data_IF_557518619396
#
_entry.id   IF_557518619396
#
_cell.length_a   1.000
_cell.length_b   1.000
_cell.length_c   1.000
_cell.angle_alpha   90.00
_cell.angle_beta   90.00
_cell.angle_gamma   90.00
#
_symmetry.space_group_name_H-M   'P 1'
#
loop_
_entity.id
_entity.type
_entity.pdbx_description
1 polymer ?
#
# COMPACT_ATOMS: atom_id res chain seq x y z
N UNK A 1 -11.66 -21.88 -23.82
CA UNK A 1 -11.08 -20.26 -24.52
C UNK A 1 -11.36 -19.67 -22.97
N UNK A 2 -10.70 -19.54 -22.00
CA UNK A 2 -11.24 -18.51 -20.63
C UNK A 2 -10.55 -17.60 -20.45
N UNK A 3 -11.32 -16.73 -20.21
CA UNK A 3 -11.30 -15.67 -19.67
C UNK A 3 -10.59 -15.15 -18.68
N UNK A 4 -8.96 -15.06 -18.83
CA UNK A 4 -7.46 -14.44 -17.92
C UNK A 4 -6.67 -13.44 -18.40
N UNK A 5 -8.09 -12.42 -19.41
CA UNK A 5 -6.51 -11.30 -19.95
C UNK A 5 -7.53 -10.47 -19.18
N UNK A 6 -7.22 -10.53 -17.69
CA UNK A 6 -7.77 -9.25 -17.02
C UNK A 6 -6.36 -7.83 -16.86
N UNK A 7 -6.19 -6.96 -17.93
CA UNK A 7 -4.91 -6.64 -18.36
C UNK A 7 -3.91 -6.34 -16.72
N UNK A 8 -2.92 -7.13 -17.14
CA UNK A 8 -2.14 -7.28 -15.82
C UNK A 8 -1.68 -5.99 -16.08
N UNK A 9 -1.08 -5.33 -13.86
CA UNK A 9 -0.69 -4.10 -14.34
C UNK A 9 0.66 -4.40 -14.76
N UNK A 10 1.32 -2.66 -14.54
CA UNK A 10 2.93 -3.23 -15.20
C UNK A 10 3.31 -3.28 -13.44
N UNK A 11 2.94 -3.13 -12.82
CA UNK A 11 3.84 -2.87 -11.54
C UNK A 11 4.11 -4.65 -10.97
N UNK A 12 2.68 -5.34 -11.37
CA UNK A 12 2.34 -6.78 -11.49
C UNK A 12 4.00 -7.45 -11.92
N UNK A 13 3.65 -7.02 -12.92
CA UNK A 13 4.67 -7.47 -13.97
C UNK A 13 6.30 -7.08 -13.93
N UNK A 14 6.90 -5.85 -13.21
CA UNK A 14 7.55 -5.74 -12.28
C UNK A 14 8.04 -6.11 -11.39
N UNK A 15 7.14 -6.52 -10.15
CA UNK A 15 7.33 -7.04 -8.97
C UNK A 15 6.76 -9.21 -8.68
N UNK A 16 7.40 -9.07 -10.19
CA UNK A 16 6.59 -10.96 -10.32
C UNK A 16 7.45 -11.62 -8.99
N UNK A 17 8.72 -11.52 -8.77
CA UNK A 17 9.23 -12.35 -7.63
C UNK A 17 9.15 -12.08 -6.42
N UNK A 18 8.03 -11.38 -5.47
CA UNK A 18 7.30 -11.00 -4.64
C UNK A 18 5.72 -10.76 -4.72
N UNK A 19 5.46 -11.66 -5.72
CA UNK A 19 3.75 -11.65 -5.71
C UNK A 19 3.48 -12.74 -4.91
N UNK A 20 3.87 -13.49 -4.23
CA UNK A 20 3.46 -14.59 -2.52
C UNK A 20 5.00 -13.82 -1.50
N UNK A 21 4.84 -12.57 -1.49
CA UNK A 21 5.86 -12.00 -0.66
C UNK A 21 4.99 -11.51 0.85
N UNK A 22 5.82 -12.21 2.26
CA UNK A 22 4.98 -12.12 3.15
C UNK A 22 4.78 -10.43 3.66
N UNK A 23 3.46 -10.96 3.93
CA UNK A 23 2.46 -9.82 4.39
C UNK A 23 3.32 -9.20 5.39
N UNK A 24 3.09 -7.31 5.57
CA UNK A 24 4.13 -6.64 6.20
C UNK A 24 3.64 -6.87 7.91
N UNK A 25 2.27 -6.85 8.44
CA UNK A 25 1.93 -7.47 9.45
C UNK A 25 2.57 -8.14 9.84
N UNK A 26 3.02 -9.66 9.36
CA UNK A 26 3.49 -11.06 9.60
C UNK A 26 4.87 -11.06 9.59
N UNK A 27 5.84 -10.10 9.18
CA UNK A 27 7.12 -10.34 9.03
C UNK A 27 7.65 -10.39 10.23
N UNK A 28 7.66 -9.71 11.29
CA UNK A 28 8.39 -9.70 12.94
C UNK A 28 7.79 -11.01 13.23
N UNK A 29 8.39 -11.17 13.71
CA UNK A 29 8.24 -12.74 14.57
C UNK A 29 8.52 -12.25 16.16
N UNK A 30 7.43 -12.88 17.06
CA UNK A 30 7.33 -12.35 18.14
C UNK A 30 7.42 -13.66 19.29
N UNK A 31 7.92 -13.57 20.31
CA UNK A 31 7.68 -15.03 21.50
C UNK A 31 6.47 -15.16 21.68
N UNK A 32 5.83 -16.33 21.78
CA UNK A 32 3.97 -16.33 22.38
C UNK A 32 3.92 -15.79 23.66
N UNK A 33 4.54 -15.57 24.13
CA UNK A 33 4.37 -13.95 25.73
C UNK A 33 4.02 -12.91 25.25
N UNK A 34 4.90 -12.73 24.26
CA UNK A 34 4.54 -11.15 23.25
C UNK A 34 3.52 -10.98 22.67
N UNK A 35 3.36 -12.21 21.77
CA UNK A 35 2.22 -12.10 20.74
C UNK A 35 0.75 -12.02 21.78
N UNK A 36 0.59 -12.93 22.85
CA UNK A 36 -0.43 -13.19 23.54
C UNK A 36 -1.06 -11.02 23.95
N UNK A 37 0.15 -10.31 24.48
CA UNK A 37 -0.26 -9.20 24.97
C UNK A 37 -0.48 -8.36 23.81
N UNK A 38 0.40 -8.56 22.73
CA UNK A 38 -0.58 -8.05 21.64
C UNK A 38 -1.50 -8.29 20.60
N UNK A 39 -2.00 -9.61 20.93
CA UNK A 39 -3.43 -9.82 20.86
C UNK A 39 -4.70 -8.52 22.06
N UNK A 40 -3.90 -9.08 23.03
CA UNK A 40 -4.82 -8.26 23.86
C UNK A 40 -4.91 -6.96 23.98
N UNK A 41 -3.50 -6.08 23.17
CA UNK A 41 -3.51 -4.78 22.65
C UNK A 41 -4.75 -4.55 21.70
N UNK A 42 -4.81 -5.19 20.90
CA UNK A 42 -5.34 -5.01 19.31
C UNK A 42 -6.96 -5.15 19.82
N UNK A 43 -7.29 -6.33 20.55
CA UNK A 43 -8.75 -6.80 21.09
C UNK A 43 -9.31 -4.84 21.83
N UNK A 44 -8.62 -4.40 22.76
CA UNK A 44 -8.62 -3.15 23.22
C UNK A 44 -8.68 -1.96 22.53
N UNK A 45 -7.77 -1.57 21.49
CA UNK A 45 -7.87 -0.73 20.85
C UNK A 45 -8.83 -0.38 19.87
N UNK A 46 -9.26 -1.78 19.43
CA UNK A 46 -9.91 -2.04 18.18
C UNK A 46 -9.59 -1.06 16.89
N UNK A 47 -8.38 -0.90 16.47
CA UNK A 47 -7.94 0.03 15.15
C UNK A 47 -8.52 -0.54 13.75
N UNK A 48 -9.10 -0.28 13.23
CA UNK A 48 -9.25 -0.67 11.71
C UNK A 48 -8.04 -0.54 11.14
N UNK A 49 -6.57 -0.50 11.14
CA UNK A 49 -5.45 -0.13 10.73
C UNK A 49 -4.22 -1.32 11.33
N UNK A 50 -3.41 -2.02 10.56
CA UNK A 50 -2.04 -2.22 11.40
C UNK A 50 -1.00 -0.73 11.53
N UNK A 51 -1.18 -0.45 9.89
CA UNK A 51 -0.53 0.76 9.82
C UNK A 51 -1.20 2.38 10.66
N UNK A 52 -0.18 3.18 11.23
CA UNK A 52 -1.09 4.20 11.83
C UNK A 52 -0.69 5.13 10.44
N UNK A 53 -1.77 5.84 10.10
CA UNK A 53 -2.63 6.53 9.02
C UNK A 53 -1.91 7.56 9.40
N UNK A 54 -1.35 8.29 8.54
CA UNK A 54 -0.51 10.07 8.34
C UNK A 54 -1.14 10.66 7.75
N UNK A 55 -2.52 10.53 6.95
CA UNK A 55 -3.29 11.61 6.37
C UNK A 55 -3.06 12.80 6.27
N UNK A 56 -3.27 13.73 6.90
CA UNK A 56 -2.51 14.94 6.64
C UNK A 56 -1.29 15.07 6.42
N UNK A 57 -0.04 14.19 7.45
CA UNK A 57 1.14 14.11 7.04
C UNK A 57 1.22 14.07 5.63
N UNK A 58 0.80 13.15 5.08
CA UNK A 58 1.31 12.72 3.71
C UNK A 58 0.35 14.12 2.92
N UNK A 59 -0.43 14.35 2.86
CA UNK A 59 -1.38 15.25 2.08
C UNK A 59 -0.21 16.86 2.36
N UNK A 60 0.51 17.09 3.85
CA UNK A 60 1.22 17.81 3.58
C UNK A 60 2.51 18.19 2.77
N UNK A 61 2.99 16.97 3.17
CA UNK A 61 4.16 16.73 2.19
C UNK A 61 3.99 16.56 0.78
N UNK A 62 3.05 16.08 -0.19
CA UNK A 62 2.60 16.79 -1.43
C UNK A 62 1.41 15.55 -2.18
N UNK A 63 0.95 15.05 -1.20
CA UNK A 63 -0.16 13.76 -1.77
C UNK A 63 -1.64 14.67 -1.89
N UNK A 64 -1.76 14.24 -3.26
CA UNK A 64 -3.16 14.93 -3.48
C UNK A 64 -3.90 13.94 -2.30
N UNK A 65 -5.03 14.83 -1.60
CA UNK A 65 -6.15 14.75 -0.94
C UNK A 65 -7.22 13.61 -1.35
N UNK A 66 -7.25 13.37 -3.07
CA UNK A 66 -8.45 12.48 -3.60
C UNK A 66 -7.81 11.65 -4.04
N UNK A 67 -6.99 11.36 -4.48
CA UNK A 67 -5.60 10.42 -4.73
C UNK A 67 -5.64 9.40 -4.04
N UNK A 68 -4.84 10.23 -2.33
CA UNK A 68 -5.07 9.36 -1.18
C UNK A 68 -5.78 8.72 -0.79
N UNK A 69 -7.50 9.13 -0.79
CA UNK A 69 -8.55 8.72 -0.68
C UNK A 69 -8.99 7.26 -1.76
N UNK A 70 -9.23 7.57 -2.98
CA UNK A 70 -8.88 6.50 -3.92
C UNK A 70 -7.95 5.36 -3.45
N UNK A 71 -6.59 5.75 -2.99
CA UNK A 71 -5.99 4.48 -2.91
C UNK A 71 -6.40 4.26 -1.59
N UNK A 72 -6.95 4.66 -0.73
CA UNK A 72 -7.23 3.82 0.76
C UNK A 72 -8.44 3.53 0.63
N UNK A 73 -9.48 3.70 -0.27
CA UNK A 73 -10.44 3.11 -0.39
C UNK A 73 -10.66 1.67 -1.05
N UNK A 74 -9.40 1.70 -1.79
CA UNK A 74 -9.34 0.66 -2.88
C UNK A 74 -8.93 -0.63 -1.48
N UNK A 75 -7.99 -0.21 -0.91
CA UNK A 75 -7.16 -0.44 0.33
C UNK A 75 -8.07 -1.31 1.12
N UNK A 76 -9.31 -0.40 1.67
CA UNK A 76 -10.21 -1.10 2.36
C UNK A 76 -11.43 -1.65 2.20
N UNK A 77 -11.61 -1.71 0.64
CA UNK A 77 -12.42 -2.45 -0.09
C UNK A 77 -12.61 -3.74 -0.70
N UNK A 78 -11.25 -3.71 -0.74
CA UNK A 78 -10.97 -5.33 -1.06
C UNK A 78 -11.20 -6.42 -0.54
N UNK A 79 -11.50 -7.13 -1.57
CA UNK A 79 -12.55 -8.73 -0.72
C UNK A 79 -11.08 -9.91 -1.00
N UNK A 80 -10.10 -9.98 -1.03
CA UNK A 80 -9.09 -10.27 -1.01
C UNK A 80 -8.44 -10.66 0.18
N UNK A 81 -8.21 -11.78 0.54
CA UNK A 81 -7.66 -12.21 2.44
C UNK A 81 -6.88 -11.30 2.86
N UNK A 82 -6.61 -11.32 4.13
CA UNK A 82 -6.16 -10.47 5.16
C UNK A 82 -4.96 -11.03 5.74
N UNK A 83 -4.28 -10.98 6.12
CA UNK A 83 -3.45 -11.30 7.50
C UNK A 83 -4.66 -11.61 8.32
N UNK A 84 -4.81 -10.10 8.95
CA UNK A 84 -6.33 -10.03 9.93
C UNK A 84 -7.15 -9.42 9.47
N UNK A 85 -8.06 -10.02 9.49
CA UNK A 85 -9.68 -9.54 8.49
C UNK A 85 -9.99 -7.94 9.61
N UNK A 86 -9.73 -7.90 10.80
CA UNK A 86 -9.83 -6.48 11.15
C UNK A 86 -8.92 -5.56 10.95
N UNK A 87 -7.81 -5.94 10.23
CA UNK A 87 -6.45 -4.63 9.88
C UNK A 87 -6.47 -4.17 8.24
N UNK A 88 -7.57 -3.50 7.30
CA UNK A 88 -7.93 -3.09 6.02
C UNK A 88 -6.54 -2.73 5.38
N UNK A 89 -5.17 -2.68 5.61
CA UNK A 89 -4.52 -2.63 4.78
C UNK A 89 -3.50 -3.69 5.03
N UNK A 90 -3.89 -4.86 5.53
CA UNK A 90 -3.09 -6.10 5.75
C UNK A 90 -3.24 -7.00 4.32
N UNK A 91 -3.71 -7.00 3.21
CA UNK A 91 -4.22 -7.74 2.17
C UNK A 91 -2.55 -8.34 1.63
N UNK A 92 -3.07 -9.75 1.51
CA UNK A 92 -1.63 -10.32 1.17
C UNK A 92 -1.49 -10.64 0.12
N UNK A 93 0.27 -10.69 -0.69
CA UNK A 93 0.51 -10.52 -1.31
C UNK A 93 0.30 -9.39 -2.79
N UNK A 94 1.37 -9.12 -3.63
CA UNK A 94 1.64 -7.85 -4.62
C UNK A 94 0.28 -7.80 -5.42
N UNK A 95 -0.49 -7.41 -5.35
CA UNK A 95 -1.65 -7.51 -6.31
C UNK A 95 -2.86 -6.58 -5.31
N UNK A 96 -4.26 -5.94 -6.41
CA UNK A 96 -5.09 -5.68 -5.65
C UNK A 96 -5.47 -5.16 -4.30
N UNK A 97 -5.68 -4.43 -4.13
CA UNK A 97 -6.03 -4.11 -2.05
C UNK A 97 -4.72 -4.60 -1.38
N UNK A 98 -3.75 -4.92 -1.57
CA UNK A 98 -2.48 -4.80 -0.92
C UNK A 98 -1.87 -3.33 -0.76
N UNK A 99 -1.05 -3.15 0.37
CA UNK A 99 -0.95 -1.52 0.40
C UNK A 99 -0.03 -1.02 -0.23
N UNK A 100 1.44 -1.77 -0.42
CA UNK A 100 2.21 -1.36 -1.34
C UNK A 100 2.03 -1.15 -2.79
N UNK A 101 1.26 -2.57 -3.32
CA UNK A 101 0.58 -2.25 -4.72
C UNK A 101 -0.46 -1.42 -5.38
N UNK A 102 -1.23 -0.80 -4.19
CA UNK A 102 -2.20 0.24 -4.36
C UNK A 102 -1.41 1.68 -4.44
N UNK A 103 -0.80 2.29 -3.65
CA UNK A 103 0.71 3.19 -3.26
C UNK A 103 1.52 2.70 -4.28
N UNK A 104 1.87 2.28 -4.83
CA UNK A 104 2.94 2.19 -6.06
C UNK A 104 1.89 2.65 -7.36
N UNK A 105 1.10 1.77 -7.79
CA UNK A 105 0.10 2.18 -8.63
C UNK A 105 0.09 3.56 -9.15
N UNK A 106 -0.34 4.13 -7.79
CA UNK A 106 -0.31 5.62 -7.91
C UNK A 106 0.92 6.89 -8.02
N UNK A 107 2.58 5.63 -7.58
CA UNK A 107 3.01 6.24 -7.86
C UNK A 107 3.64 6.15 -9.53
N UNK A 108 3.36 5.19 -9.78
CA UNK A 108 3.82 4.77 -11.28
C UNK A 108 2.75 5.78 -12.42
N UNK A 109 1.43 6.27 -12.07
CA UNK A 109 0.58 7.36 -12.68
C UNK A 109 0.81 8.42 -12.52
N UNK A 110 1.96 8.97 -11.87
CA UNK A 110 2.62 9.79 -11.38
C UNK A 110 4.00 10.16 -12.64
N UNK A 111 4.47 9.05 -12.54
CA UNK A 111 5.50 8.89 -12.92
C UNK A 111 5.52 8.77 -14.98
N UNK A 112 4.14 8.36 -15.34
CA UNK A 112 3.46 8.47 -16.25
C UNK A 112 3.03 9.73 -16.67
N UNK A 113 2.52 10.94 -15.79
CA UNK A 113 1.74 12.02 -16.24
C UNK A 113 3.46 13.07 -16.86
N UNK A 114 3.85 12.39 -15.43
CA UNK A 114 5.80 13.58 -15.51
C UNK A 114 6.27 13.25 -17.03
N UNK A 115 6.10 12.16 -17.62
CA UNK A 115 6.56 11.55 -19.14
C UNK A 115 6.06 12.54 -20.06
N UNK A 116 4.48 12.89 -20.21
CA UNK A 116 3.69 13.62 -21.16
C UNK A 116 4.02 15.69 -20.25
N UNK A 117 4.64 15.48 -19.76
CA UNK A 117 4.82 17.48 -18.70
C UNK A 117 6.28 17.89 -19.61
N UNK A 118 6.72 18.89 -19.30
CA UNK A 118 7.58 19.32 -19.75
C UNK A 118 8.25 20.32 -18.16
N UNK A 119 9.54 20.02 -18.27
CA UNK A 119 10.02 21.14 -17.46
C UNK A 119 10.00 21.27 -15.64
N UNK A 120 9.22 21.98 -14.85
CA UNK A 120 9.33 21.89 -13.74
C UNK A 120 7.81 21.32 -13.17
N UNK A 121 6.89 21.03 -13.93
CA UNK A 121 5.54 20.19 -13.52
C UNK A 121 5.97 18.94 -13.80
N UNK A 122 6.82 18.62 -14.68
CA UNK A 122 7.36 17.08 -14.35
C UNK A 122 8.07 16.56 -13.35
N UNK A 123 9.12 17.43 -12.81
CA UNK A 123 10.41 17.27 -11.91
C UNK A 123 9.08 17.14 -10.52
N UNK A 124 7.50 18.28 -10.34
CA UNK A 124 6.42 18.06 -9.24
C UNK A 124 5.86 16.73 -9.50
N UNK A 125 5.46 16.19 -10.78
CA UNK A 125 5.17 14.83 -10.88
C UNK A 125 6.50 13.79 -10.37
N UNK A 126 7.09 13.87 -10.65
CA UNK A 126 8.55 12.80 -10.18
C UNK A 126 8.51 12.95 -8.71
N UNK A 127 8.34 13.91 -8.14
CA UNK A 127 8.07 14.82 -6.56
C UNK A 127 7.30 13.44 -5.79
N UNK A 128 5.99 13.57 -6.36
CA UNK A 128 4.86 12.95 -6.08
C UNK A 128 5.11 11.80 -6.42
N UNK A 129 5.37 11.45 -7.23
CA UNK A 129 5.63 9.60 -8.05
C UNK A 129 6.72 9.15 -6.56
N UNK A 130 8.02 9.69 -6.29
CA UNK A 130 8.60 9.50 -5.17
C UNK A 130 7.78 9.35 -3.58
N UNK A 131 6.87 10.24 -3.41
CA UNK A 131 6.39 10.35 -1.90
C UNK A 131 5.91 8.78 -2.03
N UNK A 132 4.36 8.81 -3.45
CA UNK A 132 4.57 7.60 -3.20
C UNK A 132 4.44 5.77 -3.35
N UNK A 133 6.10 6.33 -3.89
CA UNK A 133 6.90 4.75 -3.60
C UNK A 133 7.08 4.44 -2.14
N UNK A 134 7.72 5.54 -1.51
CA UNK A 134 8.17 6.06 0.00
C UNK A 134 6.88 5.51 0.95
N UNK A 135 5.32 5.87 0.45
CA UNK A 135 4.76 5.28 1.27
C UNK A 135 3.79 4.36 1.08
N UNK A 136 4.28 3.50 -0.29
CA UNK A 136 4.17 1.84 -0.63
C UNK A 136 5.26 1.34 0.43
N UNK A 137 6.33 1.62 0.68
CA UNK A 137 7.34 0.90 1.59
C UNK A 137 6.52 1.08 3.21
N UNK A 138 6.11 2.05 3.43
CA UNK A 138 5.88 2.48 5.04
C UNK A 138 5.50 1.38 5.71
N UNK A 139 5.46 1.07 6.96
CA UNK A 139 6.82 1.74 7.75
C UNK A 139 8.05 1.09 7.74
N UNK A 140 8.52 0.73 6.59
CA UNK A 140 10.10 0.44 6.10
C UNK A 140 10.66 -0.63 7.19
N UNK A 141 9.76 -1.79 7.19
CA UNK A 141 10.04 -2.83 8.52
C UNK A 141 11.66 -3.44 7.15
N UNK A 142 12.76 -4.07 8.16
CA UNK A 142 14.02 -4.39 7.64
C UNK A 142 13.98 -5.94 7.22
#
# INVERSE_FOLDING_TARGET
>A
MSEEETSKNLSETLFVKHKQAKETSALTQYMPTSQSLLDEQKAKTGYAWYRNLRRLQWVWQGVDPIEQEQVLASIASSKHSRTDEQWLDTVMGYHSGNWAYEWTKLGMLHQKRAAEMSKEKAAEELFSASLCYSIAGYPHLK
#
